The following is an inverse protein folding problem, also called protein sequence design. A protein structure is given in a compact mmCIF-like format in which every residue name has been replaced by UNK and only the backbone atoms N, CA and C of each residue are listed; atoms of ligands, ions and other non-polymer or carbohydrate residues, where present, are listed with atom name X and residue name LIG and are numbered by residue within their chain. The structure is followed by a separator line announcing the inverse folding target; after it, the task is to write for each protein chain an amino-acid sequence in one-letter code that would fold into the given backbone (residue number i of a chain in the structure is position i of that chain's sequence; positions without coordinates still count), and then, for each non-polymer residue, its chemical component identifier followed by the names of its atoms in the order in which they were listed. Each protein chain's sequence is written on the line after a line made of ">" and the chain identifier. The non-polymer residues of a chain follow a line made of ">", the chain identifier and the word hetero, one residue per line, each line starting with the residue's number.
data_IF_788796825091
#
_entry.id   IF_788796825091
#
_cell.length_a   1.000
_cell.length_b   1.000
_cell.length_c   1.000
_cell.angle_alpha   90.00
_cell.angle_beta   90.00
_cell.angle_gamma   90.00
#
_symmetry.space_group_name_H-M   'P 1'
#
loop_
_entity.id
_entity.type
_entity.pdbx_description
1 polymer ?
#
# COMPACT_ATOMS: atom_id res chain seq x y z
N UNK A 1 -8.18 30.95 -7.81
CA UNK A 1 -8.54 31.64 -9.06
C UNK A 1 -10.08 31.56 -8.53
N UNK A 2 -11.32 31.82 -9.96
CA UNK A 2 -12.64 32.02 -9.71
C UNK A 2 -12.86 31.16 -9.76
N UNK A 3 -12.52 29.64 -9.81
CA UNK A 3 -13.49 28.35 -9.74
C UNK A 3 -12.62 27.21 -8.89
N UNK A 4 -12.16 27.54 -7.71
CA UNK A 4 -11.45 26.84 -7.17
C UNK A 4 -11.97 25.34 -6.63
N UNK A 5 -13.08 25.52 -6.45
CA UNK A 5 -13.78 24.26 -6.28
C UNK A 5 -14.16 23.01 -7.33
N UNK A 6 -14.59 23.77 -8.03
CA UNK A 6 -15.18 23.43 -9.70
C UNK A 6 -13.66 22.70 -10.29
N UNK A 7 -12.75 23.19 -10.28
CA UNK A 7 -11.45 22.55 -10.38
C UNK A 7 -11.13 21.44 -10.28
N UNK A 8 -11.09 20.89 -8.72
CA UNK A 8 -10.70 19.62 -8.29
C UNK A 8 -11.84 18.62 -8.79
N UNK A 9 -13.44 18.98 -8.08
CA UNK A 9 -14.34 18.73 -8.73
C UNK A 9 -14.11 17.67 -10.48
N UNK A 10 -13.80 18.63 -11.16
CA UNK A 10 -13.36 18.07 -12.39
C UNK A 10 -12.39 17.31 -12.85
N UNK A 11 -11.26 17.65 -12.01
CA UNK A 11 -10.06 16.46 -11.65
C UNK A 11 -10.46 15.76 -11.58
N UNK A 12 -10.96 15.32 -10.65
CA UNK A 12 -11.51 14.13 -9.81
C UNK A 12 -12.04 13.27 -10.78
N UNK A 13 -13.01 14.00 -11.82
CA UNK A 13 -13.79 12.88 -12.52
C UNK A 13 -13.25 12.66 -13.70
N UNK A 14 -12.38 13.33 -14.23
CA UNK A 14 -11.18 13.56 -15.34
C UNK A 14 -10.64 11.96 -14.70
N UNK A 15 -9.97 12.55 -13.62
CA UNK A 15 -9.07 10.74 -12.83
C UNK A 15 -10.06 9.52 -13.39
N UNK A 16 -11.26 9.92 -12.76
CA UNK A 16 -12.12 8.60 -12.29
C UNK A 16 -12.77 8.16 -13.99
N UNK A 17 -12.26 8.71 -14.56
CA UNK A 17 -13.01 8.82 -15.95
C UNK A 17 -11.82 7.54 -16.76
N UNK A 18 -10.36 8.17 -16.35
CA UNK A 18 -9.56 7.80 -17.29
C UNK A 18 -8.68 6.53 -16.89
N UNK A 19 -9.46 6.56 -15.28
CA UNK A 19 -9.27 5.05 -14.62
C UNK A 19 -10.11 4.16 -14.60
N UNK A 20 -11.03 3.96 -14.91
CA UNK A 20 -12.40 3.48 -15.06
C UNK A 20 -12.80 1.66 -15.43
N UNK A 21 -11.72 1.57 -16.60
CA UNK A 21 -11.52 0.00 -16.19
C UNK A 21 -9.87 -0.32 -15.62
N UNK A 22 -9.58 0.56 -14.75
CA UNK A 22 -8.43 0.05 -14.08
C UNK A 22 -7.27 0.82 -14.46
N UNK A 23 -6.18 1.20 -13.42
CA UNK A 23 -4.52 1.50 -13.56
C UNK A 23 -4.09 1.21 -14.91
N UNK A 24 -3.77 2.60 -15.32
CA UNK A 24 -2.57 3.05 -16.46
C UNK A 24 -1.64 2.06 -16.37
N UNK A 25 -1.47 0.97 -16.61
CA UNK A 25 -0.29 -0.46 -16.10
C UNK A 25 0.98 0.59 -16.42
N UNK A 26 2.10 0.75 -15.49
CA UNK A 26 3.48 1.12 -15.27
C UNK A 26 4.23 0.45 -16.41
N UNK A 27 5.16 0.81 -16.65
CA UNK A 27 5.98 0.67 -17.57
C UNK A 27 7.22 -0.60 -16.17
N UNK A 28 6.75 -0.60 -15.22
CA UNK A 28 7.77 -1.55 -14.10
C UNK A 28 6.76 -2.97 -14.28
N UNK A 29 5.37 -2.52 -14.66
CA UNK A 29 4.24 -3.93 -14.89
C UNK A 29 4.56 -4.55 -16.10
N UNK A 30 5.12 -4.12 -17.02
CA UNK A 30 5.44 -4.43 -18.73
C UNK A 30 6.91 -5.57 -18.44
N UNK A 31 7.86 -4.75 -18.21
CA UNK A 31 9.32 -4.89 -18.13
C UNK A 31 9.76 -5.90 -16.58
N UNK A 32 10.82 -7.06 -17.32
CA UNK A 32 11.36 -7.54 -16.14
C UNK A 32 12.09 -6.58 -15.63
N UNK A 33 12.20 -6.12 -14.24
CA UNK A 33 12.87 -5.74 -13.54
C UNK A 33 14.56 -6.20 -13.34
N UNK A 34 15.39 -5.08 -13.53
CA UNK A 34 16.67 -5.63 -13.74
C UNK A 34 17.20 -5.35 -11.98
N UNK A 35 18.13 -6.10 -11.31
CA UNK A 35 18.56 -5.85 -10.04
C UNK A 35 19.84 -5.12 -10.25
N UNK A 36 18.64 -3.84 -9.29
CA UNK A 36 19.74 -2.49 -9.55
C UNK A 36 20.47 -2.34 -7.97
N UNK A 37 20.65 -3.02 -7.22
CA UNK A 37 21.40 -2.78 -5.86
C UNK A 37 22.36 -4.41 -6.03
N UNK A 38 23.48 -4.05 -5.02
CA UNK A 38 24.15 -5.31 -4.16
C UNK A 38 23.53 -5.94 -3.10
N UNK A 39 23.17 -4.96 -2.37
CA UNK A 39 22.41 -5.08 -1.18
C UNK A 39 20.98 -6.25 -0.75
N UNK A 40 20.95 -7.03 -0.37
CA UNK A 40 20.52 -8.15 -0.69
C UNK A 40 19.07 -7.79 -0.22
N UNK A 41 19.06 -6.89 1.13
CA UNK A 41 17.56 -6.14 1.64
C UNK A 41 16.45 -5.66 0.81
N UNK A 42 17.52 -4.99 -0.27
CA UNK A 42 16.83 -4.31 -1.07
C UNK A 42 15.95 -4.99 -2.21
N UNK A 43 16.76 -5.96 -2.51
CA UNK A 43 16.68 -7.08 -3.51
C UNK A 43 15.46 -7.97 -3.31
N UNK A 44 15.47 -8.23 -1.84
CA UNK A 44 14.25 -8.63 -1.34
C UNK A 44 13.29 -8.04 -1.64
N UNK A 45 13.04 -6.76 -0.80
CA UNK A 45 12.20 -5.88 -1.32
C UNK A 45 11.52 -5.66 -2.12
N UNK A 46 12.50 -5.64 -3.35
CA UNK A 46 11.86 -5.16 -4.85
C UNK A 46 11.35 -6.74 -5.17
N UNK A 47 11.77 -7.77 -4.83
CA UNK A 47 11.31 -9.29 -4.95
C UNK A 47 9.96 -9.28 -4.54
N UNK A 48 10.00 -9.24 -2.85
CA UNK A 48 8.10 -9.27 -2.18
C UNK A 48 7.57 -8.32 -2.47
N UNK A 49 7.70 -7.00 -2.93
CA UNK A 49 6.77 -5.98 -3.87
C UNK A 49 6.41 -6.56 -5.48
N UNK A 50 7.12 -6.99 -5.91
CA UNK A 50 6.71 -7.41 -7.37
C UNK A 50 5.96 -8.66 -7.00
N UNK A 51 6.24 -9.69 -5.69
CA UNK A 51 5.21 -10.68 -5.65
C UNK A 51 4.10 -10.15 -4.97
N UNK A 52 3.84 -9.53 -4.10
CA UNK A 52 2.28 -8.83 -4.00
C UNK A 52 1.66 -7.85 -4.97
N UNK A 53 2.36 -7.17 -5.71
CA UNK A 53 1.51 -7.07 -7.08
C UNK A 53 0.91 -8.15 -7.88
N UNK A 54 1.94 -9.17 -7.87
CA UNK A 54 1.54 -10.55 -9.10
C UNK A 54 0.11 -11.12 -8.14
N UNK A 55 0.09 -11.07 -7.10
CA UNK A 55 -0.82 -11.80 -5.96
C UNK A 55 -2.26 -10.68 -5.92
N UNK A 56 -2.01 -9.91 -5.72
CA UNK A 56 -3.08 -8.70 -5.68
C UNK A 56 -3.61 -8.53 -6.98
N UNK A 57 -3.37 -8.43 -8.38
CA UNK A 57 -3.74 -8.81 -9.32
C UNK A 57 -4.42 -10.20 -9.68
N UNK A 58 -4.17 -10.83 -9.17
CA UNK A 58 -4.82 -12.23 -9.71
C UNK A 58 -5.59 -13.19 -8.11
N UNK A 59 -5.61 -12.23 -7.31
CA UNK A 59 -6.57 -12.87 -6.49
C UNK A 59 -7.75 -11.83 -5.86
N UNK A 60 -8.58 -12.37 -5.71
CA UNK A 60 -9.48 -11.34 -5.48
C UNK A 60 -9.91 -11.32 -3.46
N UNK A 61 -9.19 -9.98 -3.90
CA UNK A 61 -8.81 -9.27 -2.39
C UNK A 61 -9.20 -7.49 -2.75
N UNK A 62 -9.25 -7.75 -1.79
CA UNK A 62 -10.24 -5.68 -1.77
C UNK A 62 -9.31 -4.54 -1.38
N UNK A 63 -8.01 -4.95 -0.53
CA UNK A 63 -7.41 -3.64 -0.43
C UNK A 63 -5.75 -5.12 -0.21
N UNK A 64 -4.78 -4.07 -0.60
CA UNK A 64 -3.44 -4.22 -0.28
C UNK A 64 -2.83 -3.15 0.96
N UNK A 65 -2.94 -3.79 2.23
CA UNK A 65 -2.12 -3.32 3.36
C UNK A 65 -0.71 -3.40 3.07
N UNK A 66 -0.17 -2.40 3.14
CA UNK A 66 1.05 -1.95 3.72
C UNK A 66 1.91 -1.42 4.52
N UNK A 67 2.44 -2.09 5.28
CA UNK A 67 3.23 -1.93 6.66
C UNK A 67 4.36 -0.80 6.43
N UNK A 68 4.61 0.45 6.73
CA UNK A 68 5.93 1.37 6.67
C UNK A 68 6.02 2.05 7.88
N UNK A 69 7.73 2.23 7.74
CA UNK A 69 7.78 3.08 8.58
C UNK A 69 8.52 4.62 8.27
N UNK A 70 9.63 4.28 6.78
CA UNK A 70 9.97 5.50 5.59
C UNK A 70 8.60 5.71 4.35
N UNK A 71 7.97 4.75 4.09
CA UNK A 71 7.16 4.86 3.18
C UNK A 71 7.78 3.99 1.86
N UNK A 72 8.96 3.37 1.74
CA UNK A 72 10.10 2.59 0.78
C UNK A 72 8.95 1.40 0.54
N UNK A 73 8.45 1.03 1.43
CA UNK A 73 7.93 -0.69 0.70
C UNK A 73 6.41 -0.33 -0.03
N UNK A 74 5.61 0.75 0.57
CA UNK A 74 4.91 1.93 -0.23
C UNK A 74 5.15 2.47 -1.83
N UNK A 75 5.81 2.81 -2.00
CA UNK A 75 6.53 3.43 -2.88
C UNK A 75 6.69 2.04 -3.98
N UNK A 76 7.38 1.47 -3.25
CA UNK A 76 8.29 -0.07 -4.11
C UNK A 76 6.68 -0.58 -4.74
N UNK A 77 5.68 -0.74 -4.12
CA UNK A 77 4.34 -1.92 -4.72
C UNK A 77 3.71 -0.68 -5.58
N UNK A 78 3.50 0.32 -5.04
CA UNK A 78 2.69 1.71 -5.89
C UNK A 78 2.79 2.18 -7.58
N UNK A 79 4.83 1.39 -7.52
CA UNK A 79 5.28 1.73 -9.07
C UNK A 79 4.58 0.69 -10.02
N UNK A 80 3.87 -0.23 -9.26
CA UNK A 80 3.33 -1.17 -10.51
C UNK A 80 1.90 -1.07 -10.30
N UNK A 81 1.12 0.17 -9.83
CA UNK A 81 -0.20 0.36 -9.94
C UNK A 81 -0.96 -1.17 -9.97
N UNK A 82 -1.15 -1.76 -8.67
CA UNK A 82 -2.04 -2.82 -8.60
C UNK A 82 -3.68 -2.15 -8.47
N UNK A 83 -4.48 -3.05 -9.27
CA UNK A 83 -5.58 -2.76 -9.29
C UNK A 83 -6.26 -2.70 -7.81
N UNK A 84 -6.11 -3.60 -6.90
CA UNK A 84 -6.75 -3.29 -5.50
C UNK A 84 -6.24 -1.81 -4.92
N UNK A 85 -6.98 -1.16 -4.17
CA UNK A 85 -6.38 0.35 -3.22
C UNK A 85 -5.53 -0.18 -2.30
N UNK A 86 -4.44 0.58 -2.39
CA UNK A 86 -3.25 0.26 -1.39
C UNK A 86 -3.50 1.39 0.18
N UNK A 87 -3.69 1.18 1.10
CA UNK A 87 -3.59 1.31 2.27
C UNK A 87 -2.38 1.17 2.92
N UNK A 88 -1.46 2.49 3.49
CA UNK A 88 -0.60 2.60 3.79
C UNK A 88 -0.56 2.69 5.29
N UNK A 89 -0.28 1.64 6.30
CA UNK A 89 -0.08 1.86 7.52
C UNK A 89 1.10 2.18 8.03
N UNK A 90 1.41 3.71 8.20
CA UNK A 90 2.12 4.60 8.71
C UNK A 90 2.47 4.58 10.04
N UNK A 91 3.62 4.47 10.61
CA UNK A 91 4.32 4.59 11.39
C UNK A 91 4.06 6.07 12.68
N UNK A 92 3.90 7.33 11.95
CA UNK A 92 3.52 8.56 11.77
C UNK A 92 3.19 9.37 11.00
N UNK A 93 2.18 10.54 11.78
CA UNK A 93 2.04 11.29 10.79
C UNK A 93 2.67 11.84 9.39
N UNK A 94 3.70 12.12 9.67
CA UNK A 94 4.77 13.14 8.78
C UNK A 94 4.48 11.94 7.38
N UNK A 95 5.37 10.75 7.70
CA UNK A 95 5.03 9.73 6.75
C UNK A 95 3.94 9.47 6.37
N UNK A 96 2.55 9.65 6.75
CA UNK A 96 1.23 9.02 6.33
C UNK A 96 0.92 10.22 5.42
N UNK A 97 1.20 11.79 5.53
CA UNK A 97 0.65 12.87 5.01
C UNK A 97 1.66 12.37 3.86
N UNK A 98 2.78 12.44 3.28
CA UNK A 98 3.84 12.25 2.57
C UNK A 98 3.07 11.00 1.33
N UNK A 99 2.61 9.87 2.00
CA UNK A 99 2.34 8.32 1.13
C UNK A 99 0.93 8.72 0.83
N UNK A 100 -0.07 9.93 0.75
CA UNK A 100 -1.27 10.35 0.33
C UNK A 100 -1.39 10.85 -0.92
N UNK A 101 0.19 11.62 -1.24
CA UNK A 101 0.74 12.22 -2.37
C UNK A 101 1.01 11.05 -3.42
N UNK A 102 1.31 9.46 -2.73
CA UNK A 102 1.18 8.31 -3.91
C UNK A 102 0.48 7.88 -4.43
N UNK A 103 0.23 8.03 -5.89
CA UNK A 103 -1.07 7.41 -7.01
C UNK A 103 -1.65 5.97 -5.80
N UNK A 104 -3.09 6.04 -5.43
CA UNK A 104 -3.46 4.55 -5.13
C UNK A 104 -3.62 4.19 -3.51
N UNK A 105 -2.84 5.73 -2.86
CA UNK A 105 -2.76 4.82 -1.51
C UNK A 105 -3.61 6.41 -0.73
N UNK A 106 -3.96 5.70 0.17
CA UNK A 106 -4.88 6.25 1.40
C UNK A 106 -3.79 5.67 2.65
N UNK A 107 -3.74 6.43 3.77
CA UNK A 107 -3.05 6.08 4.93
C UNK A 107 -3.85 6.20 6.16
N UNK A 108 -3.30 5.72 7.22
CA UNK A 108 -3.76 5.25 8.30
C UNK A 108 -2.09 5.46 8.93
N UNK A 109 -2.40 6.00 10.19
CA UNK A 109 -1.16 6.24 10.96
C UNK A 109 -1.71 5.03 12.38
N UNK A 110 -0.78 3.96 12.91
CA UNK A 110 -0.93 3.10 13.41
C UNK A 110 0.55 2.96 14.19
N UNK A 111 0.59 2.73 15.84
CA UNK A 111 2.05 2.67 16.50
C UNK A 111 2.25 1.23 16.45
N UNK A 112 3.54 1.13 16.14
CA UNK A 112 4.13 -0.30 15.35
C UNK A 112 4.39 -1.27 16.95
N UNK A 113 3.63 -2.15 16.90
CA UNK A 113 3.65 -3.05 17.92
C UNK A 113 4.59 -4.09 17.38
N UNK A 114 5.72 -5.03 18.68
CA UNK A 114 6.35 -5.98 18.01
C UNK A 114 5.64 -7.20 17.43
N UNK A 115 4.40 -6.76 18.59
CA UNK A 115 3.75 -8.66 18.29
C UNK A 115 2.70 -8.23 16.71
N UNK A 116 3.41 -9.18 16.13
CA UNK A 116 2.60 -8.88 14.63
C UNK A 116 1.00 -9.07 14.91
N UNK A 117 0.05 -10.20 15.16
CA UNK A 117 -1.04 -10.31 15.35
C UNK A 117 -1.82 -9.22 16.21
N UNK A 118 -1.39 -8.54 17.49
CA UNK A 118 -1.72 -8.03 17.94
C UNK A 118 -1.89 -6.10 16.73
N UNK A 119 -0.54 -5.89 16.33
CA UNK A 119 -0.28 -4.95 15.07
C UNK A 119 -1.18 -4.93 13.95
N UNK A 120 -1.73 -6.44 13.43
CA UNK A 120 -2.63 -6.76 12.54
C UNK A 120 -3.78 -6.20 12.87
N UNK A 121 -4.05 -6.67 13.97
CA UNK A 121 -5.24 -6.13 14.98
C UNK A 121 -5.91 -4.86 15.10
N UNK A 122 -5.05 -4.14 15.51
CA UNK A 122 -5.25 -2.34 15.65
C UNK A 122 -5.19 -2.16 14.21
N UNK A 123 -3.98 -2.20 13.21
CA UNK A 123 -4.54 -1.67 11.58
C UNK A 123 -5.38 -1.95 11.19
N UNK A 124 -5.90 -3.10 11.38
CA UNK A 124 -7.13 -3.58 10.98
C UNK A 124 -8.18 -2.89 11.55
N UNK A 125 -8.66 -2.94 13.00
CA UNK A 125 -9.27 -1.68 13.56
C UNK A 125 -9.28 -0.07 12.63
N UNK A 126 -8.06 0.48 12.90
CA UNK A 126 -8.17 1.80 12.14
C UNK A 126 -8.34 2.51 10.84
N UNK A 127 -8.17 1.21 10.51
CA UNK A 127 -8.54 1.03 8.55
C UNK A 127 -10.26 1.47 8.32
N UNK A 128 -10.84 0.55 9.65
CA UNK A 128 -12.17 0.32 9.42
C UNK A 128 -12.95 1.50 9.83
N UNK A 129 -12.45 1.89 11.10
CA UNK A 129 -13.05 3.11 11.18
C UNK A 129 -12.72 4.54 10.94
N UNK A 130 -11.57 4.40 9.81
CA UNK A 130 -11.50 5.28 8.71
C UNK A 130 -12.07 5.43 7.53
N UNK A 131 -12.68 4.10 7.32
CA UNK A 131 -14.18 4.31 6.62
C UNK A 131 -13.40 3.43 5.04
N UNK A 132 -11.93 3.15 5.63
CA UNK A 132 -10.83 2.39 4.07
C UNK A 132 -11.30 1.03 3.78
N UNK A 133 -12.03 0.50 4.66
CA UNK A 133 -12.42 -1.07 4.48
C UNK A 133 -13.58 -1.56 5.10
N UNK A 134 -14.25 -2.38 5.00
CA UNK A 134 -15.64 -3.31 5.59
C UNK A 134 -14.73 -4.56 6.34
N UNK A 135 -15.58 -4.27 7.94
CA UNK A 135 -14.61 -5.70 8.68
C UNK A 135 -15.36 -7.18 7.70
N UNK A 136 -14.06 -7.63 7.81
CA UNK A 136 -14.26 -9.10 7.50
C UNK A 136 -13.75 -9.16 5.61
N UNK A 137 -13.36 -7.60 4.84
CA UNK A 137 -12.62 -7.97 3.85
C UNK A 137 -11.90 -8.53 3.65
N UNK A 138 -11.04 -9.15 2.76
CA UNK A 138 -9.68 -9.88 2.77
C UNK A 138 -8.61 -8.57 2.22
N UNK A 139 -7.80 -8.67 3.04
CA UNK A 139 -6.27 -7.48 2.18
C UNK A 139 -5.44 -8.62 2.06
N UNK A 140 -4.25 -8.17 1.32
CA UNK A 140 -2.82 -8.62 1.14
C UNK A 140 -2.19 -8.01 2.15
N UNK A 141 -1.79 -8.09 3.36
CA UNK A 141 -0.53 -7.52 3.71
C UNK A 141 0.87 -7.73 3.49
N UNK A 142 1.56 -6.70 3.04
CA UNK A 142 3.08 -6.45 3.31
C UNK A 142 3.80 -5.70 3.79
N UNK A 143 5.27 -6.03 4.40
CA UNK A 143 5.81 -5.76 5.46
C UNK A 143 6.99 -6.32 5.62
N UNK A 144 7.81 -6.17 6.82
CA UNK A 144 8.49 -6.82 7.78
C UNK A 144 8.21 -7.29 8.75
N UNK A 145 8.81 -9.06 8.71
CA UNK A 145 8.42 -9.81 10.06
C UNK A 145 10.12 -10.31 10.51
N UNK A 146 10.18 -10.00 11.93
CA UNK A 146 9.49 -9.26 12.93
C UNK A 146 8.94 -7.84 12.29
N UNK A 147 8.39 -7.10 12.52
CA UNK A 147 7.87 -5.96 12.73
C UNK A 147 8.31 -5.07 13.64
N UNK A 148 9.69 -4.91 13.68
CA UNK A 148 10.69 -4.02 14.33
C UNK A 148 10.30 -2.66 14.16
N UNK A 149 11.20 -1.68 15.07
CA UNK A 149 11.52 -0.16 14.59
C UNK A 149 12.84 -0.75 13.18
N UNK A 150 13.13 -1.26 13.27
CA UNK A 150 14.33 -0.94 11.95
C UNK A 150 13.57 -1.32 10.56
N UNK A 151 14.37 -0.08 9.84
CA UNK A 151 13.51 0.31 8.74
C UNK A 151 14.25 -0.33 7.24
N UNK A 152 13.52 -0.09 6.26
CA UNK A 152 14.24 -0.64 5.10
C UNK A 152 14.27 -1.95 4.79
N UNK A 153 13.18 -2.81 5.30
CA UNK A 153 13.27 -4.52 5.32
C UNK A 153 11.84 -4.43 5.06
N UNK A 154 11.39 -5.29 3.50
CA UNK A 154 10.46 -5.86 3.16
C UNK A 154 10.27 -7.03 3.02
N UNK A 155 10.15 -8.18 3.51
CA UNK A 155 10.45 -9.58 3.54
C UNK A 155 9.53 -10.51 3.43
N UNK A 156 8.16 -10.17 3.90
CA UNK A 156 6.76 -10.78 4.12
C UNK A 156 5.57 -9.87 3.33
N UNK A 157 4.56 -11.05 3.13
CA UNK A 157 3.36 -11.28 2.33
C UNK A 157 2.42 -12.03 2.80
N UNK A 158 1.04 -11.06 3.22
CA UNK A 158 0.14 -12.55 4.08
C UNK A 158 -1.47 -12.31 3.67
N UNK A 159 -1.86 -12.94 2.92
CA UNK A 159 -3.66 -12.52 2.88
C UNK A 159 -4.17 -12.85 4.54
N UNK A 160 -4.89 -12.30 4.66
CA UNK A 160 -5.34 -12.40 6.30
C UNK A 160 -6.83 -11.10 6.09
N UNK A 161 -7.76 -11.28 6.69
CA UNK A 161 -9.14 -11.08 6.89
C UNK A 161 -8.91 -9.87 7.82
N UNK A 162 -9.64 -8.63 7.23
CA UNK A 162 -9.32 -7.10 8.60
C UNK A 162 -10.33 -7.50 9.53
N UNK A 163 -10.07 -6.93 10.78
CA UNK A 163 -11.35 -7.00 11.51
C UNK A 163 -11.50 -8.02 12.68
N UNK A 164 -10.89 -9.27 12.07
CA UNK A 164 -11.29 -10.34 13.34
C UNK A 164 -9.74 -10.41 14.56
#
# INVERSE_FOLDING_TARGET
>A
GKYPIEAVQTMDRIIREAEREGPVRSQAAASQPEVTSDDPTQIFADAIARAAYALSDHTPIEHLVVFTQTGTAVRRVAKYRPFPPIIAVAADEQVARRLNLIWGVRSVVVTIEENADEMFRKAGRAIIDAGLALEGEYGLLVGSLPMTHEAGRTNAVHFRKLGT
#
